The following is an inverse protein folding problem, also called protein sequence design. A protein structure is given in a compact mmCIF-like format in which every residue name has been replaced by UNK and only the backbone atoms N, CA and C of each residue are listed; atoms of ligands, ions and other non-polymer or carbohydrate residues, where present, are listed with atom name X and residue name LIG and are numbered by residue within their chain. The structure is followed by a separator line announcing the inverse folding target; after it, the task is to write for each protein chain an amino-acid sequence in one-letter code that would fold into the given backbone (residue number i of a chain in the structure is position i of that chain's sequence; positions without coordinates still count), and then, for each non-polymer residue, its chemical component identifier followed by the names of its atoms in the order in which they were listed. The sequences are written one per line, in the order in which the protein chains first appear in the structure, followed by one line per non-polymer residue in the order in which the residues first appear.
data_IF_933739419307
#
_entry.id   IF_933739419307
#
_cell.length_a   1.000
_cell.length_b   1.000
_cell.length_c   1.000
_cell.angle_alpha   90.00
_cell.angle_beta   90.00
_cell.angle_gamma   90.00
#
_symmetry.space_group_name_H-M   'P 1'
#
loop_
_entity.id
_entity.type
_entity.pdbx_description
1 polymer ?
#
# COMPACT_ATOMS: atom_id res chain seq x y z
N UNK A 1 -10.02 -7.56 18.47
CA UNK A 1 -10.48 -7.35 17.03
C UNK A 1 -10.39 -5.95 16.86
N UNK A 2 -10.01 -5.56 15.79
CA UNK A 2 -9.91 -4.29 15.42
C UNK A 2 -10.80 -4.43 14.20
N UNK A 3 -12.21 -3.42 14.50
CA UNK A 3 -12.89 -3.02 13.60
C UNK A 3 -13.14 -2.58 12.35
N UNK A 4 -12.47 -3.05 11.10
CA UNK A 4 -12.35 -2.26 9.97
C UNK A 4 -13.38 -2.33 8.84
N UNK A 5 -13.28 -1.14 8.06
CA UNK A 5 -14.27 -0.52 7.15
C UNK A 5 -13.69 -0.60 5.71
N UNK A 6 -13.52 -1.42 4.39
CA UNK A 6 -13.25 -1.03 3.28
C UNK A 6 -14.03 0.41 2.82
N UNK A 7 -13.59 1.07 1.97
CA UNK A 7 -13.92 2.08 1.45
C UNK A 7 -13.30 1.87 -0.21
N UNK A 8 -14.09 1.38 -1.09
CA UNK A 8 -13.59 1.15 -2.66
C UNK A 8 -13.44 -0.06 -2.62
N UNK A 9 -13.91 -0.91 -3.34
CA UNK A 9 -13.42 -2.35 -3.22
C UNK A 9 -12.92 -2.91 -4.45
N UNK A 10 -11.91 -1.74 -5.12
CA UNK A 10 -11.30 -1.77 -6.00
C UNK A 10 -9.63 -3.30 -5.94
N UNK A 11 -8.66 -2.98 -6.54
CA UNK A 11 -7.23 -3.96 -6.70
C UNK A 11 -7.06 -3.63 -4.72
N UNK A 12 -6.82 -2.70 -4.52
CA UNK A 12 -6.11 -3.03 -2.92
C UNK A 12 -6.52 -3.15 -1.90
N UNK A 13 -8.02 -2.57 -2.01
CA UNK A 13 -9.51 -3.07 -1.26
C UNK A 13 -9.38 -4.56 -1.00
N UNK A 14 -9.99 -5.42 -2.47
CA UNK A 14 -9.63 -6.78 -2.35
C UNK A 14 -8.99 -7.30 -2.27
N UNK A 15 -7.52 -6.97 -2.39
CA UNK A 15 -5.79 -7.56 -1.96
C UNK A 15 -6.18 -7.53 -0.46
N UNK A 16 -5.48 -6.08 0.44
CA UNK A 16 -6.29 -6.40 1.69
C UNK A 16 -7.12 -7.10 2.09
N UNK A 17 -8.72 -7.24 1.96
CA UNK A 17 -9.52 -8.51 2.52
C UNK A 17 -8.82 -9.39 2.31
N UNK A 18 -8.00 -9.85 1.47
CA UNK A 18 -7.43 -11.37 1.24
C UNK A 18 -6.33 -11.45 2.61
N UNK A 19 -5.87 -10.41 2.52
CA UNK A 19 -4.67 -10.86 3.32
C UNK A 19 -5.37 -11.01 4.84
N UNK A 20 -6.16 -10.04 5.35
CA UNK A 20 -7.09 -10.01 6.28
C UNK A 20 -7.64 -11.57 6.43
N UNK A 21 -7.78 -11.87 5.74
CA UNK A 21 -8.66 -13.25 5.77
C UNK A 21 -7.58 -14.63 6.34
N UNK A 22 -6.18 -14.46 5.35
CA UNK A 22 -5.14 -15.59 5.14
C UNK A 22 -4.22 -15.21 6.87
N UNK A 23 -4.19 -13.89 7.16
CA UNK A 23 -3.22 -13.41 8.09
C UNK A 23 -3.70 -13.20 9.05
N UNK A 24 -4.16 -12.30 9.37
CA UNK A 24 -4.78 -11.44 10.39
C UNK A 24 -6.28 -11.36 10.76
N UNK A 25 -7.44 -12.24 10.61
CA UNK A 25 -8.49 -13.14 10.65
C UNK A 25 -8.58 -12.83 12.19
N UNK A 26 -7.56 -13.00 12.91
CA UNK A 26 -7.82 -13.19 14.27
C UNK A 26 -7.56 -12.09 15.04
N UNK A 27 -7.06 -10.81 14.89
CA UNK A 27 -6.64 -9.17 15.52
C UNK A 27 -7.48 -8.75 14.15
N UNK A 28 -8.07 -8.67 13.06
CA UNK A 28 -8.47 -7.95 12.58
C UNK A 28 -10.76 -8.45 12.05
N UNK A 29 -11.31 -7.81 12.08
CA UNK A 29 -12.66 -8.02 11.49
C UNK A 29 -13.20 -7.18 10.64
N UNK A 30 -13.59 -7.52 9.33
CA UNK A 30 -13.72 -6.40 8.43
C UNK A 30 -15.45 -6.60 8.57
N UNK A 31 -16.20 -5.10 9.14
CA UNK A 31 -17.08 -5.33 9.02
C UNK A 31 -18.35 -4.32 8.26
N UNK A 32 -17.72 -4.11 7.27
CA UNK A 32 -18.34 -3.66 6.51
C UNK A 32 -17.55 -3.32 4.86
N UNK A 33 -18.12 -3.23 3.85
CA UNK A 33 -17.73 -3.11 2.61
C UNK A 33 -18.51 -1.82 1.79
N UNK A 34 -17.75 -0.89 1.21
CA UNK A 34 -18.40 0.35 0.58
C UNK A 34 -17.74 -0.09 -1.02
N UNK A 35 -19.09 -0.39 -1.92
CA UNK A 35 -18.33 -0.38 -3.11
C UNK A 35 -18.89 0.53 -4.34
N UNK A 36 -19.19 1.76 -3.77
CA UNK A 36 -19.52 2.96 -3.78
C UNK A 36 -20.78 3.15 -4.35
N UNK A 37 -20.94 2.89 -6.23
CA UNK A 37 -21.92 2.68 -6.87
C UNK A 37 -22.73 1.79 -7.56
N UNK A 38 -21.12 0.57 -7.17
CA UNK A 38 -21.64 -1.15 -7.91
C UNK A 38 -22.69 -1.26 -6.71
N UNK A 39 -23.06 -2.29 -7.64
CA UNK A 39 -24.66 -3.03 -6.73
C UNK A 39 -24.31 -4.65 -6.98
N UNK A 40 -23.70 -4.95 -7.66
CA UNK A 40 -23.18 -6.23 -8.18
C UNK A 40 -22.27 -7.24 -7.12
N UNK A 41 -23.37 -7.70 -6.40
CA UNK A 41 -22.19 -8.46 -5.24
C UNK A 41 -21.66 -9.68 -5.81
N UNK A 42 -22.53 -10.23 -6.89
CA UNK A 42 -21.63 -11.63 -7.07
C UNK A 42 -20.77 -11.19 -8.24
N UNK A 43 -20.48 -10.14 -8.91
CA UNK A 43 -19.18 -9.68 -9.43
C UNK A 43 -17.92 -9.47 -8.16
N UNK A 44 -18.44 -8.67 -7.43
CA UNK A 44 -17.18 -8.91 -6.25
C UNK A 44 -16.95 -9.72 -5.35
N UNK A 45 -18.01 -10.76 -5.03
CA UNK A 45 -17.49 -11.99 -3.99
C UNK A 45 -16.56 -12.65 -5.69
N UNK A 46 -16.89 -12.78 -6.52
CA UNK A 46 -15.83 -13.40 -7.96
C UNK A 46 -14.74 -12.92 -7.91
N UNK A 47 -14.73 -11.65 -7.75
CA UNK A 47 -13.20 -11.10 -8.38
C UNK A 47 -12.30 -11.13 -6.28
N UNK A 48 -13.59 -11.30 -5.55
CA UNK A 48 -12.56 -11.74 -4.35
C UNK A 48 -11.69 -13.18 -4.25
N UNK A 49 -12.84 -14.16 -4.65
CA UNK A 49 -12.54 -15.97 -5.12
C UNK A 49 -11.30 -15.69 -6.10
N UNK A 50 -11.31 -14.95 -7.30
CA UNK A 50 -10.96 -15.27 -8.25
C UNK A 50 -9.78 -13.61 -8.56
N UNK A 51 -8.25 -14.09 -9.15
CA UNK A 51 -7.71 -12.94 -8.75
C UNK A 51 -6.45 -13.79 -10.09
N UNK A 52 -5.80 -12.94 -11.14
CA UNK A 52 -5.51 -13.18 -12.02
C UNK A 52 -3.66 -13.47 -11.63
N UNK A 53 -3.34 -12.47 -10.93
CA UNK A 53 -2.57 -12.44 -10.34
C UNK A 53 -1.53 -13.06 -8.70
N UNK A 54 -2.93 -13.53 -7.98
CA UNK A 54 -3.05 -13.86 -7.03
C UNK A 54 -3.50 -15.01 -6.51
N UNK A 55 -4.35 -15.68 -7.69
CA UNK A 55 -5.10 -16.93 -8.11
C UNK A 55 -6.55 -17.20 -6.98
N UNK A 56 -6.91 -18.22 -7.02
CA UNK A 56 -7.99 -18.46 -6.08
C UNK A 56 -7.56 -18.43 -5.00
N UNK A 57 -8.70 -18.00 -4.41
CA UNK A 57 -8.51 -17.80 -2.63
C UNK A 57 -9.45 -19.36 -1.75
N UNK A 58 -8.07 -20.05 -1.91
CA UNK A 58 -8.50 -21.25 -1.21
C UNK A 58 -9.04 -21.24 0.13
N UNK A 59 -9.66 -22.51 0.41
CA UNK A 59 -9.90 -22.97 1.38
C UNK A 59 -10.94 -22.34 2.73
N UNK A 60 -11.83 -21.04 2.19
CA UNK A 60 -12.96 -20.67 2.87
C UNK A 60 -13.75 -20.42 1.95
N UNK A 61 -14.68 -20.50 2.53
CA UNK A 61 -16.46 -21.12 2.04
C UNK A 61 -16.73 -19.05 1.48
N UNK A 62 -17.12 -18.79 0.39
CA UNK A 62 -17.70 -17.48 0.15
C UNK A 62 -19.16 -17.95 0.03
N UNK A 63 -20.10 -16.52 -0.01
CA UNK A 63 -21.42 -16.60 -0.49
C UNK A 63 -22.41 -15.58 -0.46
N UNK A 64 -23.16 -15.13 -0.99
CA UNK A 64 -23.90 -14.01 -0.72
C UNK A 64 -25.22 -14.41 -0.11
N UNK A 65 -25.86 -12.59 0.88
CA UNK A 65 -26.57 -12.77 1.56
C UNK A 65 -27.42 -11.87 0.64
N UNK A 66 -28.65 -11.73 0.31
CA UNK A 66 -29.15 -11.02 -0.44
C UNK A 66 -29.77 -9.79 0.79
N UNK A 67 -30.37 -8.26 0.39
CA UNK A 67 -30.85 -7.30 1.30
C UNK A 67 -31.31 -7.95 2.48
N UNK A 68 -32.78 -8.58 1.86
CA UNK A 68 -34.03 -9.22 2.92
C UNK A 68 -33.37 -10.25 3.58
N UNK A 69 -32.23 -10.70 3.34
CA UNK A 69 -31.52 -11.97 4.22
C UNK A 69 -30.61 -11.18 5.39
N UNK A 70 -30.36 -9.89 5.28
CA UNK A 70 -29.42 -9.75 6.20
C UNK A 70 -30.29 -8.90 7.73
N UNK A 71 -29.98 -10.01 8.76
CA UNK A 71 -30.74 -9.40 10.02
C UNK A 71 -30.74 -8.01 10.15
N UNK A 72 -29.10 -7.81 10.05
CA UNK A 72 -28.80 -6.44 11.00
C UNK A 72 -29.37 -5.30 10.03
N UNK A 73 -30.28 -4.25 10.92
CA UNK A 73 -30.60 -2.85 10.23
C UNK A 73 -29.27 -1.47 11.16
N UNK A 74 -29.22 -1.22 9.46
CA UNK A 74 -28.23 0.27 9.73
C UNK A 74 -28.88 1.47 9.12
N UNK A 75 -28.63 2.62 9.37
CA UNK A 75 -29.24 3.84 9.07
C UNK A 75 -28.54 4.00 7.60
N UNK A 76 -27.72 3.15 7.03
CA UNK A 76 -28.30 2.98 5.34
C UNK A 76 -28.46 1.61 4.95
N UNK A 77 -29.37 1.42 3.74
CA UNK A 77 -29.44 0.34 3.36
C UNK A 77 -28.31 -0.60 2.54
N UNK A 78 -28.23 -1.96 2.90
CA UNK A 78 -27.09 -2.88 2.17
C UNK A 78 -27.89 -3.13 1.03
N UNK A 79 -26.99 -3.04 -0.06
CA UNK A 79 -27.00 -3.66 -1.08
C UNK A 79 -26.91 -5.51 -0.95
N UNK A 80 -26.83 -6.00 -0.35
CA UNK A 80 -26.82 -7.61 0.62
C UNK A 80 -25.52 -7.70 1.34
N UNK A 81 -24.75 -8.60 1.77
CA UNK A 81 -23.87 -9.26 2.32
C UNK A 81 -23.00 -10.67 1.61
N UNK A 82 -21.49 -10.34 1.60
CA UNK A 82 -20.85 -11.07 1.34
C UNK A 82 -20.32 -12.01 2.90
N UNK A 83 -20.86 -13.71 2.70
CA UNK A 83 -20.10 -14.13 3.66
C UNK A 83 -19.03 -14.63 3.54
N UNK A 84 -18.03 -14.90 4.12
CA UNK A 84 -16.61 -15.40 4.59
C UNK A 84 -16.34 -16.47 5.60
N UNK A 85 -16.63 -17.80 5.40
CA UNK A 85 -16.57 -18.54 6.26
C UNK A 85 -18.14 -18.19 7.19
N UNK A 86 -18.18 -17.75 8.02
CA UNK A 86 -19.34 -17.80 9.15
C UNK A 86 -19.59 -16.08 9.37
N UNK A 87 -18.38 -15.18 8.83
CA UNK A 87 -18.59 -13.96 8.86
C UNK A 87 -19.21 -13.19 7.89
N UNK A 88 -20.57 -12.45 8.46
CA UNK A 88 -21.21 -11.66 7.47
C UNK A 88 -20.60 -10.23 7.37
N UNK A 89 -20.62 -9.90 6.35
CA UNK A 89 -20.24 -8.52 6.04
C UNK A 89 -20.96 -7.94 4.84
N UNK A 90 -21.46 -6.59 5.70
CA UNK A 90 -22.61 -6.11 4.82
C UNK A 90 -21.62 -5.53 3.53
N UNK A 91 -22.20 -5.10 2.75
CA UNK A 91 -21.84 -4.16 1.49
C UNK A 91 -22.89 -3.43 0.89
N UNK A 92 -22.35 -1.81 1.03
CA UNK A 92 -23.14 -0.08 0.58
C UNK A 92 -22.43 -0.05 -0.77
N UNK A 93 -23.59 1.29 -1.24
CA UNK A 93 -23.57 1.59 -2.33
C UNK A 93 -23.52 2.67 -2.13
N UNK A 94 -22.37 3.80 -1.72
CA UNK A 94 -23.13 5.20 -1.78
C UNK A 94 -21.39 5.69 -1.82
N UNK A 95 -21.88 6.95 -2.81
CA UNK A 95 -20.67 7.73 -2.66
C UNK A 95 -20.16 8.98 -2.06
N UNK A 96 -21.25 9.33 -1.14
CA UNK A 96 -21.29 10.23 -0.35
C UNK A 96 -20.59 9.72 1.15
N UNK A 97 -19.30 9.86 1.75
CA UNK A 97 -18.86 9.42 3.28
C UNK A 97 -19.31 9.22 4.13
N UNK A 98 -19.98 10.59 4.42
CA UNK A 98 -20.81 11.12 5.33
C UNK A 98 -21.89 10.28 5.72
N UNK A 99 -22.87 9.75 4.87
CA UNK A 99 -23.94 8.76 5.14
C UNK A 99 -23.42 7.22 5.15
N UNK A 100 -22.16 6.82 5.56
CA UNK A 100 -21.88 5.83 5.80
C UNK A 100 -22.52 5.16 7.15
N UNK A 101 -22.44 3.83 7.36
CA UNK A 101 -23.18 3.60 8.47
C UNK A 101 -22.38 3.43 9.79
N UNK A 102 -20.76 4.14 9.84
CA UNK A 102 -19.82 3.67 10.40
C UNK A 102 -19.88 3.56 11.81
N UNK A 103 -20.68 4.62 12.30
CA UNK A 103 -20.95 4.24 13.93
C UNK A 103 -22.28 3.36 13.96
N UNK A 104 -22.88 2.89 13.48
CA UNK A 104 -23.72 2.06 13.76
C UNK A 104 -23.10 0.61 13.88
N UNK A 105 -21.53 0.41 12.97
CA UNK A 105 -20.73 -0.53 12.81
C UNK A 105 -19.76 -0.52 13.79
N UNK A 106 -19.91 0.47 14.88
CA UNK A 106 -18.24 0.95 15.75
C UNK A 106 -17.26 0.78 14.70
N UNK A 107 -16.28 0.92 13.57
CA UNK A 107 -15.53 1.06 12.82
C UNK A 107 -14.67 2.06 13.28
N UNK A 108 -13.45 1.21 13.91
CA UNK A 108 -12.36 1.69 14.60
C UNK A 108 -11.11 2.26 13.49
N UNK A 109 -11.22 1.62 12.34
CA UNK A 109 -10.63 2.00 10.95
C UNK A 109 -11.28 2.33 9.79
N UNK A 110 -11.39 3.10 8.84
CA UNK A 110 -11.37 3.03 7.48
C UNK A 110 -10.33 2.67 6.47
N UNK A 111 -10.33 1.69 5.63
CA UNK A 111 -9.17 1.77 4.73
C UNK A 111 -9.69 2.47 3.32
N UNK A 112 -9.44 3.45 3.16
CA UNK A 112 -9.65 4.65 1.90
C UNK A 112 -9.20 4.10 0.62
N UNK A 113 -9.83 3.60 0.33
CA UNK A 113 -9.27 2.60 -1.36
C UNK A 113 -10.10 3.19 -2.24
N UNK A 114 -10.67 4.27 -2.70
CA UNK A 114 -11.10 4.37 -3.65
C UNK A 114 -10.68 5.29 -4.70
N UNK A 115 -9.67 6.04 -4.41
CA UNK A 115 -8.47 6.64 -4.85
C UNK A 115 -9.27 8.63 -5.22
N UNK A 116 -10.59 8.28 -4.85
CA UNK A 116 -11.33 9.88 -5.15
C UNK A 116 -10.82 10.58 -3.98
N UNK A 117 -10.51 10.11 -2.47
CA UNK A 117 -10.83 11.11 -1.41
C UNK A 117 -9.21 10.93 -0.74
N UNK A 118 -8.64 12.01 -1.72
CA UNK A 118 -7.02 11.96 -1.42
C UNK A 118 -6.56 12.99 -0.70
N UNK A 119 -7.47 14.26 -0.15
CA UNK A 119 -7.09 15.43 0.73
C UNK A 119 -7.88 14.86 2.28
N UNK A 120 -7.34 15.52 3.54
CA UNK A 120 -7.80 15.72 4.58
C UNK A 120 -9.47 15.69 4.71
N UNK A 121 -10.03 17.28 3.90
CA UNK A 121 -11.37 17.58 3.99
C UNK A 121 -11.86 16.60 3.25
N UNK A 122 -11.28 16.22 2.50
CA UNK A 122 -12.36 14.13 1.58
C UNK A 122 -12.65 13.41 2.55
N UNK A 123 -11.59 13.25 3.48
CA UNK A 123 -11.74 12.41 3.89
C UNK A 123 -12.10 12.41 5.77
N UNK A 124 -12.16 13.51 5.88
CA UNK A 124 -13.29 14.20 7.47
C UNK A 124 -14.36 13.52 7.02
N UNK A 125 -15.35 13.40 6.12
CA UNK A 125 -16.82 12.86 6.13
C UNK A 125 -17.03 11.72 6.86
N UNK A 126 -15.65 10.22 6.58
CA UNK A 126 -15.81 9.30 7.07
C UNK A 126 -15.98 9.26 8.58
N UNK A 127 -14.89 9.93 9.46
CA UNK A 127 -14.61 10.16 10.56
C UNK A 127 -16.12 10.53 11.09
N UNK A 128 -16.90 12.27 10.23
CA UNK A 128 -18.14 12.80 10.92
C UNK A 128 -19.15 11.49 11.08
N UNK A 129 -19.08 10.34 9.82
CA UNK A 129 -20.24 9.25 10.12
C UNK A 129 -19.45 8.13 11.14
N UNK A 130 -18.73 8.25 11.85
CA UNK A 130 -18.26 7.87 12.85
C UNK A 130 -17.35 6.96 13.29
N UNK A 131 -16.48 6.66 12.46
CA UNK A 131 -15.19 5.95 12.37
C UNK A 131 -14.29 6.93 13.05
N UNK A 132 -13.23 5.87 13.74
CA UNK A 132 -12.78 6.77 14.71
C UNK A 132 -11.08 6.80 14.03
N UNK A 133 -10.72 6.56 12.71
CA UNK A 133 -9.57 6.31 12.44
C UNK A 133 -9.75 5.94 10.68
N UNK A 134 -9.36 7.24 9.59
CA UNK A 134 -9.08 6.70 8.39
C UNK A 134 -7.80 6.62 8.06
N UNK A 135 -7.07 5.29 7.14
CA UNK A 135 -5.85 4.76 6.43
C UNK A 135 -5.49 5.47 4.81
N UNK A 136 -5.69 5.95 4.28
CA UNK A 136 -5.43 6.58 2.87
C UNK A 136 -4.55 5.63 1.96
N UNK A 137 -5.22 4.76 1.26
CA UNK A 137 -4.55 3.98 0.07
C UNK A 137 -3.51 4.50 -0.91
N UNK A 138 -3.10 5.94 -0.44
CA UNK A 138 -2.46 6.65 -1.46
C UNK A 138 -1.83 7.87 -0.89
N UNK A 139 -0.96 8.31 -1.55
CA UNK A 139 -0.64 9.50 -1.15
C UNK A 139 -1.32 10.94 -0.99
N UNK A 140 -1.35 11.80 -0.14
CA UNK A 140 -2.25 12.72 0.15
C UNK A 140 -1.72 13.53 -1.12
N UNK A 141 -2.53 13.93 -1.75
CA UNK A 141 -2.08 15.37 -2.67
C UNK A 141 -1.79 16.97 -2.08
N UNK A 142 -2.24 17.24 -1.13
CA UNK A 142 -2.04 18.91 -0.44
C UNK A 142 -0.64 17.86 0.57
N UNK A 143 0.47 18.85 0.75
CA UNK A 143 1.66 18.69 1.10
C UNK A 143 1.57 19.10 2.35
N UNK A 144 0.62 19.68 2.77
CA UNK A 144 0.96 20.78 4.42
C UNK A 144 0.11 19.79 5.41
N UNK A 145 -0.92 18.20 5.01
CA UNK A 145 -1.72 18.61 6.48
C UNK A 145 -2.16 16.94 6.50
N UNK A 146 -1.11 16.05 6.63
CA UNK A 146 -1.54 15.05 6.86
C UNK A 146 -0.08 14.07 7.15
N UNK A 147 -0.50 13.09 8.30
CA UNK A 147 0.87 12.44 8.37
C UNK A 147 0.76 11.14 7.08
N UNK A 148 1.84 10.90 6.58
CA UNK A 148 2.16 9.88 5.81
C UNK A 148 3.12 9.22 6.66
N UNK A 149 3.16 7.72 6.48
CA UNK A 149 3.87 6.81 7.33
C UNK A 149 3.95 5.72 6.24
N UNK A 150 5.49 5.55 6.90
CA UNK A 150 6.40 4.25 5.89
C UNK A 150 6.77 3.41 7.33
N UNK A 151 6.14 2.00 7.39
CA UNK A 151 6.56 1.07 8.45
C UNK A 151 7.65 0.91 8.21
N UNK A 152 8.52 1.07 9.89
CA UNK A 152 10.09 0.60 10.00
C UNK A 152 11.00 2.05 9.86
N UNK A 153 10.08 2.66 8.59
CA UNK A 153 10.84 4.24 8.31
C UNK A 153 10.75 5.43 9.69
N UNK A 154 9.36 6.05 9.37
CA UNK A 154 9.18 7.04 10.86
C UNK A 154 7.69 6.55 11.67
N UNK A 155 7.41 4.89 11.30
CA UNK A 155 6.31 4.44 12.21
C UNK A 155 6.80 3.41 12.24
N UNK A 156 6.69 2.84 13.46
CA UNK A 156 7.45 1.16 14.58
C UNK A 156 5.80 1.07 14.96
N UNK A 157 5.66 -0.13 15.45
CA UNK A 157 4.63 -0.94 16.36
C UNK A 157 4.63 -0.21 17.47
N UNK A 158 5.43 0.69 17.89
CA UNK A 158 5.07 1.00 19.33
C UNK A 158 5.31 2.32 19.39
N UNK A 159 4.86 3.22 18.23
CA UNK A 159 4.80 4.32 18.40
C UNK A 159 3.14 5.41 18.30
N UNK A 160 2.48 3.95 18.48
CA UNK A 160 0.76 3.90 17.95
C UNK A 160 0.21 5.14 18.47
N UNK A 161 0.52 5.72 20.01
CA UNK A 161 0.19 6.76 20.64
C UNK A 161 0.22 7.89 20.02
N UNK A 162 1.50 7.84 19.23
CA UNK A 162 1.50 9.33 18.64
C UNK A 162 1.08 9.45 17.16
N UNK A 163 0.60 8.24 16.43
CA UNK A 163 -0.41 8.89 15.04
C UNK A 163 -1.16 9.66 15.13
N UNK A 164 -1.31 10.16 14.27
CA UNK A 164 -2.93 10.59 13.61
C UNK A 164 -4.11 9.78 13.67
N UNK A 165 -5.48 10.25 13.70
CA UNK A 165 -6.62 9.95 13.34
C UNK A 165 -6.89 9.70 11.45
N UNK A 166 -6.10 10.69 10.71
CA UNK A 166 -6.32 10.35 9.52
C UNK A 166 -4.72 10.63 8.81
N UNK A 167 -4.64 9.54 8.30
CA UNK A 167 -2.87 9.15 8.06
C UNK A 167 -3.01 8.23 6.29
N UNK A 168 -1.73 8.42 6.08
CA UNK A 168 -1.46 7.70 4.54
C UNK A 168 -0.04 6.91 4.70
N UNK A 169 -0.89 5.65 3.82
CA UNK A 169 0.26 4.58 3.83
C UNK A 169 1.14 4.87 2.53
N UNK A 170 1.35 6.35 2.36
CA UNK A 170 1.97 6.87 1.25
C UNK A 170 1.74 6.32 0.25
N UNK A 171 2.87 5.74 -1.19
CA UNK A 171 2.67 5.09 -2.40
C UNK A 171 3.34 3.36 -1.88
N UNK A 172 2.97 2.39 -3.10
CA UNK A 172 3.95 1.26 -3.15
C UNK A 172 5.30 1.13 -3.63
N UNK A 173 5.77 2.62 -4.40
CA UNK A 173 7.16 2.73 -4.99
C UNK A 173 7.49 3.60 -3.65
N UNK A 174 7.22 4.09 -2.56
CA UNK A 174 7.75 5.02 -1.42
C UNK A 174 7.92 3.93 -0.54
N UNK A 175 6.89 3.30 -0.25
CA UNK A 175 7.45 1.60 0.75
C UNK A 175 8.40 0.80 0.30
N UNK A 176 8.63 1.12 -1.06
CA UNK A 176 10.19 0.37 -1.47
C UNK A 176 11.37 1.02 -1.22
N UNK A 177 11.41 2.26 -1.80
CA UNK A 177 12.38 3.34 -1.48
C UNK A 177 12.63 3.79 -0.36
N UNK A 178 11.76 4.15 0.39
CA UNK A 178 12.26 4.70 1.87
C UNK A 178 13.15 3.75 2.11
N UNK A 179 12.74 2.47 3.07
CA UNK A 179 13.94 1.42 3.44
C UNK A 179 14.86 1.40 3.12
N UNK A 180 15.34 1.03 2.01
CA UNK A 180 16.67 1.34 1.32
C UNK A 180 17.58 2.43 1.53
N UNK A 181 16.73 3.87 1.21
CA UNK A 181 17.54 4.78 1.30
C UNK A 181 17.44 5.48 2.90
N UNK A 182 16.66 4.90 3.45
CA UNK A 182 17.04 5.16 4.82
C UNK A 182 18.39 4.04 5.48
N UNK A 183 18.25 2.66 5.44
CA UNK A 183 19.46 1.88 5.36
C UNK A 183 20.84 2.51 4.97
N UNK A 184 20.78 3.63 3.79
CA UNK A 184 21.96 4.07 2.85
C UNK A 184 22.72 5.02 3.71
N UNK A 185 21.38 6.18 4.07
CA UNK A 185 21.54 7.33 4.34
C UNK A 185 22.35 7.00 6.23
N UNK A 186 21.78 6.18 6.94
CA UNK A 186 21.91 5.97 8.05
C UNK A 186 23.52 5.54 8.52
N UNK A 187 23.60 4.71 7.33
CA UNK A 187 24.95 4.01 7.21
C UNK A 187 26.42 5.06 6.48
N UNK A 188 26.17 5.47 4.86
CA UNK A 188 27.07 6.02 4.64
C UNK A 188 26.93 7.50 4.20
N UNK A 189 24.96 7.97 4.63
CA UNK A 189 25.37 9.27 4.30
C UNK A 189 24.86 9.41 2.93
N UNK A 190 23.71 10.10 2.55
CA UNK A 190 23.34 10.14 0.94
C UNK A 190 23.72 11.76 0.70
N UNK A 191 24.48 12.39 -0.09
CA UNK A 191 24.77 13.41 -0.84
C UNK A 191 23.74 13.68 -1.96
N UNK A 192 23.38 12.49 -2.87
CA UNK A 192 22.55 13.11 -3.59
C UNK A 192 22.00 11.62 -4.01
N UNK A 193 20.75 11.69 -4.47
CA UNK A 193 20.06 10.39 -5.23
C UNK A 193 18.93 10.65 -6.29
N UNK A 194 19.35 10.05 -7.40
CA UNK A 194 18.43 9.53 -8.38
C UNK A 194 17.67 8.22 -8.38
N UNK A 195 16.40 7.81 -8.45
CA UNK A 195 15.31 7.03 -8.78
C UNK A 195 14.72 6.89 -10.05
N UNK A 196 14.72 5.45 -10.23
CA UNK A 196 14.08 5.29 -11.65
C UNK A 196 13.18 4.42 -11.21
N UNK A 197 11.72 4.38 -11.16
CA UNK A 197 10.77 3.03 -10.84
C UNK A 197 10.76 2.56 -12.17
N UNK A 198 10.94 1.60 -12.36
CA UNK A 198 9.89 0.12 -13.63
C UNK A 198 8.95 -0.40 -13.15
N UNK A 199 7.93 0.35 -13.66
CA UNK A 199 6.53 -0.17 -12.60
C UNK A 199 5.58 -0.57 -13.35
N UNK A 200 4.76 -1.98 -12.85
CA UNK A 200 4.11 -2.38 -14.01
C UNK A 200 2.82 -1.10 -14.18
N UNK A 201 1.87 -1.81 -15.31
CA UNK A 201 0.50 -0.91 -15.13
C UNK A 201 -0.17 -1.38 -14.06
N UNK A 202 -1.07 0.49 -13.45
CA UNK A 202 -2.52 0.08 -12.86
C UNK A 202 -3.60 1.23 -13.55
N UNK A 203 -4.64 0.29 -13.27
CA UNK A 203 -6.01 1.52 -13.59
C UNK A 203 -6.25 2.43 -13.48
N UNK A 204 -4.90 3.47 -13.50
CA UNK A 204 -4.94 4.68 -13.86
C UNK A 204 -4.49 4.55 -15.29
N UNK A 205 -4.07 4.00 -15.92
CA UNK A 205 -3.74 3.67 -17.11
C UNK A 205 -4.97 3.19 -18.59
N UNK A 206 -5.26 3.52 -19.29
CA UNK A 206 -5.74 3.24 -20.32
C UNK A 206 -5.44 1.60 -21.07
N UNK A 207 -6.02 0.97 -20.98
CA UNK A 207 -5.70 -0.51 -22.00
C UNK A 207 -6.03 0.18 -23.55
N UNK A 208 -6.53 0.89 -24.02
CA UNK A 208 -6.72 1.58 -25.22
C UNK A 208 -6.10 2.75 -25.15
N UNK A 209 -5.83 3.21 -25.78
CA UNK A 209 -5.36 4.54 -26.81
C UNK A 209 -7.20 5.85 -25.79
N UNK A 210 -7.00 6.62 -24.64
CA UNK A 210 -7.62 7.21 -24.09
C UNK A 210 -7.98 8.41 -23.53
N UNK A 211 -9.01 9.12 -22.87
CA UNK A 211 -8.41 10.30 -22.56
C UNK A 211 -7.76 9.87 -20.72
N UNK A 212 -7.04 11.04 -20.76
CA UNK A 212 -5.69 10.97 -19.58
C UNK A 212 -5.22 12.90 -19.10
N UNK A 213 -5.18 12.79 -17.96
CA UNK A 213 -4.53 14.17 -17.83
C UNK A 213 -3.43 14.26 -18.46
N UNK A 214 -2.65 12.97 -17.52
CA UNK A 214 -1.23 12.66 -18.41
C UNK A 214 -1.33 11.72 -20.01
N UNK A 215 -0.70 12.63 -21.24
CA UNK A 215 -1.45 12.09 -22.28
C UNK A 215 -0.16 10.94 -22.59
N UNK A 216 0.68 10.95 -22.01
CA UNK A 216 1.50 9.69 -21.59
C UNK A 216 0.35 8.12 -21.47
N UNK A 217 0.07 8.76 -20.17
CA UNK A 217 -1.04 7.75 -19.41
C UNK A 217 -1.64 7.61 -20.39
N UNK A 218 -2.36 8.21 -21.34
CA UNK A 218 -3.71 8.24 -22.01
C UNK A 218 -3.19 7.22 -23.40
N UNK A 219 -1.93 6.21 -23.28
CA UNK A 219 -1.72 5.55 -24.37
C UNK A 219 -1.92 4.01 -24.13
N UNK A 220 -2.56 3.18 -24.81
CA UNK A 220 -2.07 2.00 -24.34
C UNK A 220 -1.20 1.67 -23.13
N UNK A 221 -1.37 0.54 -22.22
CA UNK A 221 -0.80 0.53 -21.69
C UNK A 221 0.19 -0.85 -21.49
N UNK A 222 -0.56 -1.81 -22.59
CA UNK A 222 -0.45 -3.23 -22.85
C UNK A 222 1.42 -3.23 -23.58
N UNK A 223 0.88 -1.92 -24.57
CA UNK A 223 2.18 -2.16 -25.78
C UNK A 223 3.20 -1.34 -25.72
N UNK A 224 3.08 -0.16 -24.87
CA UNK A 224 3.79 1.11 -24.81
C UNK A 224 5.02 1.18 -23.47
N UNK A 225 6.06 1.63 -23.12
CA UNK A 225 6.82 1.99 -22.46
C UNK A 225 6.33 3.08 -21.81
N UNK A 226 5.91 3.78 -20.87
CA UNK A 226 4.75 4.75 -20.25
C UNK A 226 6.22 5.63 -19.24
N UNK A 227 7.52 6.48 -19.57
CA UNK A 227 7.36 7.54 -18.75
C UNK A 227 6.79 8.55 -18.43
N UNK A 228 6.46 8.71 -16.77
CA UNK A 228 5.52 9.61 -15.94
C UNK A 228 6.45 9.65 -15.03
N UNK A 229 5.86 10.80 -14.28
CA UNK A 229 6.10 11.58 -13.19
C UNK A 229 6.01 10.52 -11.89
N UNK A 230 6.76 10.39 -10.88
CA UNK A 230 6.67 9.90 -9.59
C UNK A 230 6.92 10.55 -8.57
N UNK A 231 5.49 10.92 -7.47
CA UNK A 231 5.66 11.64 -6.61
C UNK A 231 6.44 10.76 -5.18
N UNK A 232 6.91 9.74 -4.92
CA UNK A 232 7.36 8.34 -4.43
C UNK A 232 8.97 9.28 -3.54
N UNK A 233 9.67 10.04 -4.36
CA UNK A 233 10.63 10.41 -3.64
C UNK A 233 10.44 12.26 -2.82
N UNK A 234 8.90 12.01 -3.38
CA UNK A 234 9.06 13.53 -2.52
C UNK A 234 8.29 12.59 -0.80
N UNK A 235 7.31 11.59 -0.91
CA UNK A 235 7.01 11.06 0.08
C UNK A 235 8.24 10.44 1.15
N UNK A 236 9.34 9.92 0.39
CA UNK A 236 10.17 9.07 0.72
C UNK A 236 10.88 10.36 1.48
N UNK A 237 11.02 11.65 1.27
CA UNK A 237 11.55 12.77 1.77
C UNK A 237 11.11 13.27 2.92
N UNK A 238 9.47 13.12 2.73
CA UNK A 238 9.12 13.63 4.31
C UNK A 238 9.01 12.50 5.33
N UNK A 239 9.32 11.27 5.17
CA UNK A 239 9.79 9.98 6.04
C UNK A 239 10.99 10.59 6.22
N UNK A 240 12.13 10.61 5.66
CA UNK A 240 13.59 11.13 5.90
C UNK A 240 13.33 12.24 5.69
N UNK A 241 13.20 12.97 6.56
CA UNK A 241 13.67 14.71 6.56
C UNK A 241 15.39 14.69 6.12
N UNK A 242 16.56 14.43 5.95
CA UNK A 242 17.72 14.95 5.34
C UNK A 242 17.48 14.38 3.80
N UNK A 243 16.54 14.20 2.99
CA UNK A 243 16.41 13.60 1.70
C UNK A 243 15.76 14.59 1.06
N UNK A 244 14.95 15.24 1.92
CA UNK A 244 14.99 16.85 1.28
C UNK A 244 15.72 17.37 0.17
N UNK A 245 14.70 17.70 -0.97
CA UNK A 245 15.81 18.55 -1.97
C UNK A 245 16.61 17.71 -2.68
N UNK A 246 17.66 16.46 -2.11
CA UNK A 246 18.29 15.77 -3.03
C UNK A 246 17.93 14.47 -3.36
N UNK A 247 16.94 14.22 -3.25
CA UNK A 247 16.31 12.52 -3.58
C UNK A 247 15.45 13.08 -4.79
N UNK A 248 15.17 12.85 -5.96
CA UNK A 248 14.07 13.32 -7.39
C UNK A 248 14.32 11.74 -7.65
N UNK A 249 13.24 11.53 -8.89
CA UNK A 249 12.85 10.23 -9.35
C UNK A 249 12.10 10.27 -10.25
N UNK A 250 11.48 9.38 -11.04
CA UNK A 250 10.56 9.26 -12.32
C UNK A 250 10.00 7.67 -12.27
N UNK A 251 9.20 7.66 -12.68
CA UNK A 251 8.31 6.13 -13.33
C UNK A 251 8.49 5.68 -14.43
N UNK A 252 8.42 4.40 -15.23
CA UNK A 252 8.86 4.41 -16.57
C UNK A 252 7.83 2.84 -16.06
N UNK A 253 6.44 2.82 -16.61
CA UNK A 253 5.27 2.06 -16.62
C UNK A 253 5.93 1.23 -18.13
N UNK A 254 5.72 -0.11 -17.80
CA UNK A 254 5.86 -1.09 -18.44
C UNK A 254 4.64 -2.30 -18.82
N UNK A 255 4.46 -2.83 -20.01
CA UNK A 255 3.24 -4.13 -19.87
C UNK A 255 3.23 -5.33 -19.18
N UNK A 256 3.52 -5.30 -17.82
CA UNK A 256 3.56 -5.75 -17.36
C UNK A 256 2.34 -5.61 -15.84
N UNK A 257 1.71 -6.56 -15.55
CA UNK A 257 0.45 -5.94 -15.06
C UNK A 257 0.87 -6.05 -13.38
N UNK A 258 1.80 -6.59 -12.79
CA UNK A 258 2.31 -6.64 -11.13
C UNK A 258 3.39 -7.36 -10.94
N UNK A 259 4.34 -6.59 -10.31
CA UNK A 259 5.76 -6.84 -10.01
C UNK A 259 6.53 -5.87 -11.12
N UNK A 260 7.19 -5.09 -10.05
CA UNK A 260 7.99 -3.52 -10.12
C UNK A 260 9.44 -3.99 -9.44
N UNK A 261 10.13 -2.86 -10.21
CA UNK A 261 11.38 -2.28 -9.56
C UNK A 261 11.89 -1.23 -9.25
N UNK A 262 12.80 -0.63 -8.33
CA UNK A 262 13.41 0.24 -8.56
C UNK A 262 14.68 0.57 -8.50
N UNK A 263 15.28 1.27 -9.68
CA UNK A 263 16.77 1.62 -9.99
C UNK A 263 17.43 2.78 -8.95
N UNK A 264 17.91 2.88 -8.41
CA UNK A 264 18.43 3.94 -7.04
C UNK A 264 19.91 4.03 -7.64
N UNK A 265 20.28 5.56 -7.88
CA UNK A 265 21.42 5.83 -8.10
C UNK A 265 21.96 6.77 -6.83
N UNK A 266 22.75 6.69 -6.02
CA UNK A 266 23.21 7.42 -4.84
C UNK A 266 24.40 7.78 -5.23
N UNK A 267 24.89 9.28 -4.66
CA UNK A 267 26.26 10.01 -4.47
C UNK A 267 26.07 9.94 -2.69
N UNK A 268 27.49 8.82 -2.12
CA UNK A 268 27.56 8.95 -1.09
C UNK A 268 29.18 9.87 -0.76
N UNK A 269 28.45 10.10 0.85
CA UNK A 269 29.52 11.17 1.24
C UNK A 269 31.02 10.46 2.01
N UNK A 270 31.02 9.19 1.51
CA UNK A 270 32.34 8.68 1.76
C UNK A 270 31.94 8.10 0.62
N UNK A 271 33.62 7.19 0.16
CA UNK A 271 34.10 5.42 -0.43
C UNK A 271 33.49 4.39 0.31
N UNK A 272 33.05 3.73 -0.84
CA UNK A 272 32.10 2.33 -0.13
C UNK A 272 33.00 1.03 -1.25
N UNK A 273 32.63 -0.32 -1.10
CA UNK A 273 33.13 -1.48 -2.47
C UNK A 273 31.80 -1.72 -2.07
N UNK A 274 31.56 -2.90 -3.01
CA UNK A 274 30.08 -3.38 -3.12
C UNK A 274 29.98 -4.71 -1.94
N UNK A 275 30.72 -5.05 -1.59
CA UNK A 275 31.17 -6.10 -0.70
C UNK A 275 30.60 -5.32 0.70
N UNK A 276 31.04 -4.04 0.83
CA UNK A 276 30.48 -3.65 1.99
C UNK A 276 28.95 -3.25 2.18
N UNK A 277 28.86 -2.98 0.92
CA UNK A 277 27.12 -2.28 1.01
C UNK A 277 26.64 -3.58 1.42
N UNK A 278 26.72 -4.81 0.39
CA UNK A 278 26.24 -5.43 0.38
C UNK A 278 25.74 -6.11 1.69
N UNK A 279 27.35 -6.38 2.65
CA UNK A 279 27.32 -6.54 4.38
C UNK A 279 26.31 -6.02 4.83
N UNK A 280 26.17 -4.64 4.46
CA UNK A 280 25.20 -3.35 5.48
C UNK A 280 23.48 -4.00 4.83
N UNK A 281 23.22 -4.51 3.74
CA UNK A 281 22.08 -4.61 3.08
C UNK A 281 21.70 -5.96 3.85
N UNK A 282 22.69 -6.74 4.11
CA UNK A 282 22.60 -8.33 4.86
C UNK A 282 21.89 -7.97 6.07
N UNK A 283 22.47 -7.15 6.78
CA UNK A 283 22.73 -6.84 8.53
C UNK A 283 21.13 -6.29 8.65
N UNK A 284 20.96 -5.40 7.58
CA UNK A 284 19.36 -4.79 7.55
C UNK A 284 18.56 -5.80 7.48
N UNK A 285 18.71 -6.58 6.55
CA UNK A 285 17.32 -7.84 6.40
C UNK A 285 17.12 -8.80 7.44
N UNK A 286 18.16 -8.79 8.24
CA UNK A 286 18.36 -9.89 9.71
C UNK A 286 17.73 -9.00 10.68
N UNK A 287 17.41 -7.53 11.10
CA UNK A 287 17.20 -6.57 11.42
C UNK A 287 15.76 -6.74 12.18
N UNK A 288 15.27 -7.04 13.22
CA UNK A 288 13.77 -6.78 13.78
C UNK A 288 13.12 -5.37 13.04
N UNK A 289 13.91 -4.05 13.43
CA UNK A 289 12.85 -3.30 12.44
C UNK A 289 12.35 -3.16 11.42
N UNK A 290 13.50 -4.45 10.48
CA UNK A 290 12.75 -4.18 8.92
C UNK A 290 12.30 -5.73 8.18
N UNK A 291 12.10 -6.35 9.92
CA UNK A 291 11.38 -7.98 9.62
C UNK A 291 10.29 -7.67 8.87
N UNK A 292 10.14 -8.69 7.73
CA UNK A 292 8.78 -8.49 7.22
C UNK A 292 8.38 -7.25 6.08
N UNK A 293 9.64 -6.29 5.93
CA UNK A 293 9.60 -4.99 5.38
C UNK A 293 10.64 -4.89 3.97
N UNK A 294 11.90 -5.07 4.63
CA UNK A 294 13.10 -5.37 3.42
C UNK A 294 13.63 -6.83 3.79
N UNK A 295 13.79 -7.00 2.68
CA UNK A 295 14.95 -8.54 2.40
C UNK A 295 15.91 -8.39 1.58
N UNK A 296 16.74 -9.64 1.29
CA UNK A 296 17.72 -9.28 0.24
C UNK A 296 17.24 -10.60 -0.60
N UNK A 297 18.17 -10.53 -1.98
CA UNK A 297 18.34 -11.49 -2.67
C UNK A 297 19.68 -11.99 -3.47
N UNK A 298 20.00 -13.12 -3.65
CA UNK A 298 21.15 -13.22 -4.68
C UNK A 298 20.59 -14.09 -5.72
N UNK A 299 19.23 -14.29 -6.12
CA UNK A 299 18.82 -15.11 -7.04
C UNK A 299 18.72 -14.17 -8.34
N UNK A 300 18.85 -14.58 -9.65
CA UNK A 300 18.35 -14.13 -10.64
C UNK A 300 17.07 -13.55 -10.99
N UNK A 301 16.41 -12.92 -10.34
CA UNK A 301 15.04 -13.25 -10.36
C UNK A 301 14.85 -12.24 -11.34
N UNK A 302 13.21 -12.24 -11.89
CA UNK A 302 12.36 -11.37 -12.50
C UNK A 302 11.10 -11.10 -12.33
N UNK A 303 10.28 -10.23 -12.87
CA UNK A 303 9.15 -9.19 -12.12
C UNK A 303 7.70 -10.39 -11.85
N UNK A 304 7.74 -11.60 -12.06
CA UNK A 304 6.64 -12.93 -11.99
C UNK A 304 7.12 -13.45 -10.70
N UNK A 305 8.54 -13.57 -10.65
CA UNK A 305 8.99 -13.89 -9.42
C UNK A 305 8.70 -13.57 -8.27
N UNK A 306 7.83 -12.31 -8.27
CA UNK A 306 8.30 -11.10 -7.24
C UNK A 306 6.54 -10.81 -6.99
N UNK A 307 5.89 -11.56 -7.58
CA UNK A 307 4.15 -11.78 -7.58
C UNK A 307 3.88 -12.64 -5.88
N UNK A 308 3.71 -11.78 -5.24
CA UNK A 308 2.76 -12.39 -3.63
C UNK A 308 3.74 -12.48 -2.93
N UNK A 309 4.32 -11.82 -3.02
CA UNK A 309 5.91 -11.34 -2.17
C UNK A 309 5.37 -10.40 -1.03
N UNK A 310 5.77 -10.45 0.25
CA UNK A 310 4.95 -9.49 1.04
C UNK A 310 5.83 -8.37 1.52
N UNK A 311 7.28 -8.60 1.30
CA UNK A 311 8.11 -7.64 1.53
C UNK A 311 8.04 -6.19 0.82
N UNK A 312 8.11 -4.80 1.02
CA UNK A 312 7.75 -3.81 0.89
C UNK A 312 9.09 -3.42 -0.30
N UNK A 313 10.39 -4.05 -0.11
CA UNK A 313 10.88 -4.16 -1.21
C UNK A 313 12.18 -5.09 -0.38
N UNK A 314 12.81 -5.74 -1.64
CA UNK A 314 14.02 -6.76 -2.12
C UNK A 314 15.20 -6.68 -2.51
N UNK A 315 15.89 -5.83 -1.98
CA UNK A 315 17.14 -5.72 -2.86
C UNK A 315 18.01 -6.61 -3.30
N UNK A 316 18.42 -6.67 -4.61
CA UNK A 316 19.68 -7.46 -5.61
C UNK A 316 20.62 -7.57 -5.58
N UNK A 317 21.17 -8.36 -4.65
CA UNK A 317 22.56 -7.87 -4.18
C UNK A 317 23.58 -8.14 -5.72
N UNK A 318 22.70 -9.56 -6.44
CA UNK A 318 23.97 -9.71 -7.26
C UNK A 318 23.63 -8.06 -8.61
N UNK A 319 22.75 -7.07 -8.30
CA UNK A 319 23.49 -6.22 -9.24
C UNK A 319 23.42 -4.95 -9.07
N UNK A 320 24.06 -5.26 -7.54
CA UNK A 320 24.52 -3.81 -6.63
C UNK A 320 26.18 -3.49 -7.46
N UNK A 321 26.23 -2.00 -7.61
CA UNK A 321 27.27 -1.76 -8.29
C UNK A 321 28.27 -0.44 -7.35
N UNK A 322 29.09 0.13 -7.95
CA UNK A 322 30.07 1.26 -7.50
C UNK A 322 31.30 1.75 -8.45
N UNK A 323 30.74 2.89 -8.52
CA UNK A 323 31.37 4.22 -9.22
C UNK A 323 32.53 5.10 -8.93
N UNK A 324 33.65 4.86 -8.78
CA UNK A 324 34.92 5.66 -8.48
C UNK A 324 34.49 5.78 -6.73
N UNK A 325 33.97 5.04 -6.22
CA UNK A 325 34.15 4.69 -4.25
C UNK A 325 32.66 4.88 -3.87
N UNK A 326 32.27 6.04 -4.65
CA UNK A 326 30.85 6.93 -4.10
C UNK A 326 29.80 6.80 -5.07
N UNK A 327 29.72 6.48 -6.00
CA UNK A 327 28.35 6.63 -7.13
C UNK A 327 27.75 5.10 -6.88
N UNK A 328 26.99 4.60 -5.82
CA UNK A 328 26.30 3.50 -5.84
C UNK A 328 25.17 3.04 -6.19
N UNK A 329 24.90 2.08 -7.02
CA UNK A 329 23.59 1.89 -7.79
C UNK A 329 23.06 1.02 -6.57
N UNK A 330 21.48 0.48 -6.70
CA UNK A 330 21.19 -0.40 -6.10
C UNK A 330 19.88 -0.89 -6.85
N UNK A 331 19.74 -1.99 -6.89
CA UNK A 331 18.31 -2.52 -7.56
C UNK A 331 17.40 -3.35 -6.15
N UNK A 332 16.31 -3.01 -6.55
CA UNK A 332 14.90 -3.21 -5.44
C UNK A 332 13.77 -3.60 -5.99
N UNK A 333 13.45 -4.97 -6.08
CA UNK A 333 12.46 -5.60 -6.63
C UNK A 333 11.30 -5.23 -5.42
N UNK A 334 9.57 -5.21 -5.95
CA UNK A 334 8.85 -5.22 -4.62
C UNK A 334 7.47 -5.84 -5.47
N UNK A 335 6.53 -6.51 -5.26
CA UNK A 335 5.06 -6.59 -5.47
C UNK A 335 4.26 -5.35 -5.38
N UNK A 336 4.04 -4.13 -5.90
CA UNK A 336 3.18 -3.18 -6.08
C UNK A 336 1.85 -3.20 -5.45
N UNK A 337 1.00 -3.94 -5.46
CA UNK A 337 -0.07 -4.51 -4.48
C UNK A 337 -0.06 -5.08 -3.16
N UNK A 338 0.56 -6.75 -3.93
CA UNK A 338 0.76 -7.07 -2.08
C UNK A 338 1.46 -7.18 -1.27
N UNK A 339 2.70 -6.26 -1.46
CA UNK A 339 3.24 -6.19 -0.47
C UNK A 339 3.40 -4.65 0.17
N UNK A 340 2.75 -3.56 -0.91
CA UNK A 340 2.37 -2.76 -0.19
C UNK A 340 0.70 -2.73 0.38
N UNK A 341 -0.04 -3.87 0.15
CA UNK A 341 -1.40 -4.03 0.74
C UNK A 341 -1.09 -4.45 2.06
N UNK A 342 -0.05 -5.40 2.21
CA UNK A 342 1.01 -6.23 3.70
C UNK A 342 0.74 -4.81 4.64
N UNK A 343 1.65 -4.29 4.13
CA UNK A 343 1.88 -2.60 4.74
C UNK A 343 0.88 -1.96 5.18
N UNK A 344 -0.21 -1.33 4.59
CA UNK A 344 -1.53 -1.13 4.48
C UNK A 344 -2.48 -1.54 5.51
N UNK A 345 -2.41 -3.10 5.41
CA UNK A 345 -2.81 -3.91 6.85
C UNK A 345 -2.85 -3.99 8.08
N UNK A 346 -1.25 -4.21 7.91
CA UNK A 346 -0.39 -3.57 9.42
C UNK A 346 -0.29 -2.38 9.81
N UNK A 347 -0.26 -1.22 9.33
CA UNK A 347 -0.66 0.35 9.93
C UNK A 347 -1.68 0.38 10.26
N UNK A 348 -2.99 -0.33 9.33
CA UNK A 348 -4.49 -0.57 9.54
C UNK A 348 -4.43 -0.97 11.27
N UNK A 349 -3.91 -1.97 11.50
CA UNK A 349 -4.11 -2.95 12.80
C UNK A 349 -3.10 -1.94 13.82
N UNK A 350 -2.51 -0.95 13.43
CA UNK A 350 -1.66 -0.30 15.05
C UNK A 350 -2.57 0.97 14.83
N UNK A 351 -3.07 1.67 14.02
CA UNK A 351 -3.87 2.45 14.45
C UNK A 351 -5.39 2.07 14.66
N UNK A 352 -6.00 0.76 14.68
CA UNK A 352 -6.87 0.59 15.34
C UNK A 352 -6.49 -0.27 16.66
N UNK A 353 -5.57 -0.58 17.18
CA UNK A 353 -5.48 -0.53 18.27
C UNK A 353 -5.28 0.24 19.10
N UNK A 354 -4.70 1.50 18.12
CA UNK A 354 -4.72 3.13 19.12
C UNK A 354 -6.81 3.28 19.35
N UNK A 355 -7.03 3.52 18.65
CA UNK A 355 -8.49 3.74 18.28
C UNK A 355 -9.22 2.90 19.06
N UNK A 356 -9.10 1.74 20.13
CA UNK A 356 -9.63 1.19 20.99
C UNK A 356 -9.02 1.54 22.45
N UNK A 357 -7.84 2.64 22.78
CA UNK A 357 -7.13 2.81 23.67
C UNK A 357 -6.34 1.68 24.43
N UNK A 358 -5.75 0.89 23.26
CA UNK A 358 -4.98 -0.70 23.71
C UNK A 358 -3.30 0.16 22.67
N UNK A 359 -2.87 0.66 23.26
CA UNK A 359 -1.21 0.58 22.22
C UNK A 359 -0.32 0.13 22.48
N UNK A 360 -0.30 -1.34 22.97
CA UNK A 360 0.57 -1.61 23.18
C UNK A 360 0.23 -3.41 23.23
N UNK A 361 0.49 -4.30 22.57
CA UNK A 361 0.27 -5.70 22.91
C UNK A 361 1.59 -6.61 21.84
#
# INVERSE_FOLDING_TARGET
MVRVAINGYGRIGRVAHRIIIEKFGEEIEIVAVNAGSSTDMQGWMYLLKYDTMYHELHHHSLFIQKPEEVEAKYSLETIGALVVDDKVIPFFSEKDPSKLPWRDLNVDVVIESTGAFTTPEKIQPHIDAGAKSVILSAPFKDEQSAATYVLGVNLNDQDGEKIENVVSNASCTTNCIAPVAAIIEETFGIEKAMMTTIHGYTSDQSLQDGGHKDYRRARNAAQNIIPTSSGATIAAAKAIPSLQGIFNGLAIRVPVAVGSLSDFTFLLKRDVTVEEVNGVLKQAAENPRWKGIFTVTNDPLVSSDIIGNSHSSIADLSLTQVVAGNMLKIIAWYDNEFGYSNRLVEETLILGRKAQGNPQS
#
